data_IF_709842444345
#
_entry.id   IF_709842444345
#
_cell.length_a   1.000
_cell.length_b   1.000
_cell.length_c   1.000
_cell.angle_alpha   90.00
_cell.angle_beta   90.00
_cell.angle_gamma   90.00
#
_symmetry.space_group_name_H-M   'P 1'
#
loop_
_entity.id
_entity.type
_entity.pdbx_description
1 polymer ?
#
# COMPACT_ATOMS: atom_id res chain seq x y z
N UNK A 1 16.10 42.02 24.55
CA UNK A 1 14.88 42.00 24.57
C UNK A 1 14.95 43.36 22.90
N UNK A 2 14.11 43.69 22.23
CA UNK A 2 13.87 44.34 21.22
C UNK A 2 13.55 45.94 21.31
N UNK A 3 12.91 46.28 22.77
CA UNK A 3 12.58 47.37 22.91
C UNK A 3 13.60 47.82 24.27
N UNK A 4 14.37 49.18 23.95
CA UNK A 4 15.08 49.39 24.96
C UNK A 4 14.33 50.52 25.75
N UNK A 5 13.59 50.70 25.05
CA UNK A 5 12.72 52.10 25.46
C UNK A 5 11.12 51.71 25.65
N UNK A 6 10.39 52.08 26.11
CA UNK A 6 9.13 52.23 25.75
C UNK A 6 8.01 53.09 26.29
N UNK A 7 8.97 54.64 26.02
CA UNK A 7 8.11 55.81 25.25
C UNK A 7 7.54 56.20 24.13
N UNK A 8 6.58 56.18 23.81
CA UNK A 8 6.13 56.30 22.93
C UNK A 8 6.74 58.01 21.61
N UNK A 9 8.21 57.54 21.33
CA UNK A 9 8.70 57.76 20.05
C UNK A 9 8.73 57.93 18.87
N UNK A 10 8.57 58.77 18.13
CA UNK A 10 8.70 58.45 16.49
C UNK A 10 9.49 57.17 16.79
N UNK A 11 10.91 57.18 17.37
CA UNK A 11 11.64 56.20 16.82
C UNK A 11 11.26 54.64 17.60
N UNK A 12 10.38 54.89 18.37
CA UNK A 12 9.12 53.42 18.85
C UNK A 12 8.36 53.08 18.42
N UNK A 13 7.70 53.56 17.77
CA UNK A 13 6.62 53.79 16.41
C UNK A 13 7.40 53.39 15.13
N UNK A 14 8.96 54.06 14.69
CA UNK A 14 9.31 52.93 13.58
C UNK A 14 9.81 51.42 13.82
N UNK A 15 9.98 50.89 15.53
CA UNK A 15 10.00 49.73 15.15
C UNK A 15 9.35 48.76 15.49
N UNK A 16 8.16 49.48 16.05
CA UNK A 16 7.21 48.50 15.87
C UNK A 16 6.59 48.06 14.46
N UNK A 17 6.46 49.39 13.58
CA UNK A 17 6.04 49.17 12.29
C UNK A 17 7.01 48.23 11.42
N UNK A 18 8.79 48.56 11.55
CA UNK A 18 9.71 47.25 11.45
C UNK A 18 9.29 45.96 11.84
N UNK A 19 8.55 45.54 13.20
CA UNK A 19 8.27 44.21 13.29
C UNK A 19 6.96 43.92 12.81
N UNK A 20 6.09 44.60 12.71
CA UNK A 20 5.01 44.75 12.05
C UNK A 20 5.07 43.58 10.77
N UNK A 21 5.76 44.64 9.36
CA UNK A 21 6.16 44.74 8.34
C UNK A 21 7.13 42.91 7.96
N UNK A 22 7.82 42.40 9.27
CA UNK A 22 8.43 41.30 9.69
C UNK A 22 7.37 40.15 9.81
N UNK A 23 6.51 40.46 10.73
CA UNK A 23 5.43 39.85 11.25
C UNK A 23 4.48 39.30 9.41
N UNK A 24 4.00 40.43 8.70
CA UNK A 24 3.51 39.65 7.29
C UNK A 24 4.33 39.35 6.32
N UNK A 25 5.66 39.72 6.46
CA UNK A 25 6.46 38.42 5.56
C UNK A 25 6.37 37.31 5.88
N UNK A 26 6.55 37.51 7.36
CA UNK A 26 6.38 35.57 8.23
C UNK A 26 5.52 35.16 7.97
N UNK A 27 4.22 35.95 7.83
CA UNK A 27 2.59 35.12 7.80
C UNK A 27 3.05 34.99 6.67
N UNK A 28 3.13 35.69 5.21
CA UNK A 28 2.67 34.94 3.60
C UNK A 28 4.00 33.82 3.22
N UNK A 29 4.92 34.10 4.13
CA UNK A 29 6.22 32.82 4.05
C UNK A 29 5.64 31.30 4.50
N UNK A 30 4.73 31.68 6.04
CA UNK A 30 4.46 30.15 6.47
C UNK A 30 3.31 29.78 5.46
N UNK A 31 2.39 30.60 5.49
CA UNK A 31 1.07 30.47 4.55
C UNK A 31 2.01 29.35 3.00
N UNK A 32 2.96 29.91 2.53
CA UNK A 32 3.25 29.10 1.18
C UNK A 32 3.81 27.87 1.65
N UNK A 33 4.57 27.99 2.79
CA UNK A 33 5.13 26.78 3.19
C UNK A 33 3.79 25.77 3.74
N UNK A 34 2.97 26.18 4.50
CA UNK A 34 1.95 25.09 5.06
C UNK A 34 1.63 24.50 3.49
N UNK A 35 1.35 24.78 2.35
CA UNK A 35 0.74 24.96 1.08
C UNK A 35 1.38 24.06 0.42
N UNK A 36 2.82 23.65 0.47
CA UNK A 36 4.33 22.29 0.11
C UNK A 36 4.02 21.57 1.11
N UNK A 37 3.84 21.65 2.78
CA UNK A 37 3.36 20.70 3.79
C UNK A 37 2.36 20.04 3.54
N UNK A 38 0.79 20.20 3.33
CA UNK A 38 -0.17 19.99 3.23
C UNK A 38 -0.02 18.78 1.90
N UNK A 39 0.22 19.51 0.58
CA UNK A 39 0.36 18.52 -0.26
C UNK A 39 1.48 17.39 -0.19
N UNK A 40 2.60 17.51 0.42
CA UNK A 40 3.45 16.48 1.40
C UNK A 40 2.62 15.50 1.86
N UNK A 41 1.79 15.84 2.78
CA UNK A 41 0.83 15.32 3.60
C UNK A 41 -0.33 14.76 2.99
N UNK A 42 -0.77 14.94 1.58
CA UNK A 42 -1.50 14.38 0.89
C UNK A 42 -1.40 13.54 0.43
N UNK A 43 0.10 13.43 -0.30
CA UNK A 43 1.23 12.64 -0.83
C UNK A 43 1.15 11.33 -0.47
N UNK A 44 2.07 11.61 1.14
CA UNK A 44 2.09 10.74 2.05
C UNK A 44 0.60 9.52 2.56
N UNK A 45 -0.14 10.06 2.34
CA UNK A 45 -1.90 9.14 2.41
C UNK A 45 -2.24 8.81 0.92
N UNK A 46 -2.11 9.28 -0.12
CA UNK A 46 -1.82 8.48 -1.39
C UNK A 46 -0.95 7.25 -1.47
N UNK A 47 0.26 7.70 -1.07
CA UNK A 47 0.78 6.48 -0.81
C UNK A 47 0.57 5.74 -0.03
N UNK A 48 -0.13 5.76 0.87
CA UNK A 48 -0.40 4.40 2.11
C UNK A 48 -1.64 3.99 1.63
N UNK A 49 -2.45 4.94 0.42
CA UNK A 49 -4.08 3.93 -0.17
C UNK A 49 -2.94 2.94 -1.25
N UNK A 50 -2.11 3.75 -1.66
CA UNK A 50 -1.33 2.56 -3.14
C UNK A 50 -0.40 1.66 -2.31
N UNK A 51 0.07 1.66 -1.10
CA UNK A 51 0.61 0.42 -0.40
C UNK A 51 -0.40 -0.60 -0.10
N UNK A 52 -1.82 -0.41 0.21
CA UNK A 52 -2.93 -0.90 0.82
C UNK A 52 -3.66 -1.73 -0.29
N UNK A 53 -3.38 -0.90 -1.54
CA UNK A 53 -4.37 -1.61 -2.49
C UNK A 53 -3.62 -2.45 -3.29
N UNK A 54 -2.23 -2.39 -3.46
CA UNK A 54 -1.06 -3.11 -4.15
C UNK A 54 -1.27 -4.36 -3.04
N UNK A 55 -0.98 -4.20 -1.49
CA UNK A 55 -1.01 -5.54 -0.28
C UNK A 55 -2.17 -6.70 -0.83
N UNK A 56 -4.08 -5.57 -1.18
CA UNK A 56 -4.54 -6.41 -0.87
C UNK A 56 -5.14 -6.69 -2.55
N UNK A 57 -4.43 -6.81 -4.02
CA UNK A 57 -3.89 -7.27 -5.12
C UNK A 57 -3.24 -8.29 -4.95
N UNK A 58 -2.47 -8.14 -4.02
CA UNK A 58 -1.26 -9.52 -4.03
C UNK A 58 -2.44 -10.75 -3.44
N UNK A 59 -2.77 -10.27 -2.13
CA UNK A 59 -3.89 -11.29 -1.26
C UNK A 59 -4.82 -11.80 -2.07
N UNK A 60 -5.50 -11.29 -2.83
CA UNK A 60 -6.37 -11.64 -3.67
C UNK A 60 -6.14 -12.31 -5.00
N UNK A 61 -4.77 -12.14 -5.03
CA UNK A 61 -4.21 -13.39 -6.22
C UNK A 61 -2.93 -14.21 -5.84
N UNK A 62 -2.94 -14.42 -4.22
CA UNK A 62 -2.44 -15.38 -3.27
C UNK A 62 -3.59 -16.34 -2.91
N UNK A 63 -4.49 -15.71 -3.30
CA UNK A 63 -5.79 -16.62 -2.56
C UNK A 63 -5.75 -17.27 -1.42
N UNK A 64 -7.07 -18.36 -1.26
CA UNK A 64 -7.11 -18.63 0.11
C UNK A 64 -5.50 -19.78 0.93
N UNK A 65 -5.51 -19.64 2.54
CA UNK A 65 -4.08 -20.86 2.58
C UNK A 65 -4.96 -22.11 2.29
N UNK A 66 -5.98 -22.48 1.68
CA UNK A 66 -6.92 -23.80 1.91
C UNK A 66 -7.20 -23.89 0.37
N UNK A 67 -6.66 -23.29 -0.52
CA UNK A 67 -6.82 -23.32 -2.37
C UNK A 67 -5.54 -24.36 -2.90
N UNK A 68 -5.99 -25.33 -3.16
CA UNK A 68 -5.21 -26.17 -3.93
C UNK A 68 -4.50 -25.34 -4.61
N UNK A 69 -5.19 -24.70 -5.60
CA UNK A 69 -4.80 -23.93 -6.98
C UNK A 69 -3.87 -22.63 -6.52
N UNK A 70 -4.06 -22.09 -5.65
CA UNK A 70 -2.74 -21.07 -5.01
C UNK A 70 -1.79 -21.34 -4.11
N UNK A 71 -1.76 -22.97 -3.55
CA UNK A 71 -0.61 -23.46 -3.17
C UNK A 71 0.31 -23.74 -3.97
N UNK A 72 -0.24 -24.11 -5.43
CA UNK A 72 0.72 -24.39 -6.70
C UNK A 72 1.56 -23.66 -7.16
N UNK A 73 1.41 -22.39 -6.89
CA UNK A 73 2.41 -21.04 -7.37
C UNK A 73 2.41 -20.31 -6.12
N UNK A 74 2.58 -20.49 -5.01
CA UNK A 74 2.90 -20.01 -3.75
C UNK A 74 2.62 -19.04 -3.17
N UNK A 75 1.25 -19.10 -3.02
CA UNK A 75 -0.09 -18.61 -2.18
C UNK A 75 0.37 -18.45 -0.52
N UNK A 76 0.94 -18.84 0.09
CA UNK A 76 1.36 -18.92 1.24
C UNK A 76 2.78 -17.92 1.65
N UNK A 77 3.27 -17.93 0.71
CA UNK A 77 4.76 -16.54 0.41
C UNK A 77 4.11 -15.59 0.80
N UNK A 78 3.06 -15.43 -0.92
CA UNK A 78 2.20 -14.03 -0.99
C UNK A 78 1.45 -13.90 0.06
N UNK A 79 0.76 -14.12 0.95
CA UNK A 79 0.25 -14.15 2.21
C UNK A 79 1.09 -13.30 3.04
N UNK A 80 2.52 -13.94 2.70
CA UNK A 80 3.55 -13.28 4.33
C UNK A 80 4.15 -12.35 3.67
N UNK A 81 4.46 -11.62 2.63
CA UNK A 81 4.47 -10.43 1.89
C UNK A 81 3.55 -9.31 2.38
N UNK A 82 2.15 -10.06 1.44
CA UNK A 82 1.10 -8.86 1.98
C UNK A 82 1.34 -8.34 3.71
N UNK A 83 1.18 -9.17 4.83
CA UNK A 83 1.61 -8.80 6.10
C UNK A 83 2.39 -7.70 6.19
N UNK A 84 3.42 -7.96 5.47
CA UNK A 84 4.59 -6.94 5.94
C UNK A 84 4.16 -5.59 5.04
N UNK A 85 3.78 -5.86 4.33
CA UNK A 85 3.45 -4.24 3.27
C UNK A 85 2.30 -3.73 3.94
N UNK A 86 1.35 -4.63 4.29
CA UNK A 86 0.41 -3.72 5.14
C UNK A 86 1.50 -3.37 6.67
N UNK A 87 2.09 -3.62 6.79
CA UNK A 87 2.83 -3.35 8.33
C UNK A 87 3.60 -2.07 7.77
N UNK A 88 4.41 -1.96 6.53
CA UNK A 88 5.10 -0.89 5.98
C UNK A 88 4.22 0.26 5.81
N UNK A 89 2.76 0.21 5.02
CA UNK A 89 2.21 1.30 5.27
C UNK A 89 1.84 1.59 6.60
N UNK A 90 0.93 0.64 7.37
CA UNK A 90 1.12 0.56 8.55
C UNK A 90 1.93 2.15 9.32
N UNK A 91 3.21 1.86 8.77
CA UNK A 91 4.55 2.82 9.73
C UNK A 91 3.98 4.35 8.50
N UNK A 92 3.69 4.12 7.01
CA UNK A 92 3.27 5.37 6.24
C UNK A 92 2.56 6.31 6.90
N UNK A 93 1.28 5.59 7.61
CA UNK A 93 0.24 6.31 7.74
C UNK A 93 0.32 6.78 9.19
N UNK A 94 1.30 6.46 10.06
CA UNK A 94 1.91 7.18 11.28
C UNK A 94 2.57 8.23 10.78
N UNK A 95 4.02 8.28 9.88
CA UNK A 95 4.69 9.01 9.78
C UNK A 95 3.52 10.55 9.05
N UNK A 96 2.71 10.01 8.02
CA UNK A 96 1.70 10.85 7.59
C UNK A 96 0.89 12.02 8.94
N UNK A 97 0.48 11.27 9.79
CA UNK A 97 -0.35 11.50 10.88
C UNK A 97 0.58 12.71 12.11
N UNK A 98 1.89 12.04 11.72
CA UNK A 98 2.70 12.83 12.45
C UNK A 98 3.32 14.14 11.85
N UNK A 99 3.44 14.30 10.90
CA UNK A 99 3.75 15.24 9.37
C UNK A 99 2.49 16.16 9.84
N UNK A 100 1.17 15.98 9.73
CA UNK A 100 -0.25 16.93 10.06
C UNK A 100 0.03 17.66 11.51
N UNK A 101 0.31 16.68 12.15
CA UNK A 101 0.16 17.47 14.27
C UNK A 101 1.53 17.84 14.21
N UNK A 102 2.26 17.67 13.60
CA UNK A 102 4.29 18.83 13.74
C UNK A 102 4.38 19.79 13.56
N UNK A 103 3.63 19.66 12.01
CA UNK A 103 3.82 20.59 11.07
C UNK A 103 2.99 21.48 10.46
N UNK A 104 2.28 20.76 9.99
CA UNK A 104 0.90 21.50 9.35
C UNK A 104 -0.25 22.16 10.71
N UNK A 105 -0.44 21.97 11.69
CA UNK A 105 -1.46 22.05 12.71
C UNK A 105 -0.30 23.09 13.57
N UNK A 106 1.13 23.20 13.32
CA UNK A 106 1.93 23.88 14.29
C UNK A 106 1.78 24.95 13.82
N UNK A 107 2.27 24.96 11.92
CA UNK A 107 2.28 26.77 10.96
C UNK A 107 0.51 26.76 11.08
N UNK A 108 -0.22 26.26 11.26
CA UNK A 108 -1.60 26.95 10.90
C UNK A 108 -1.51 27.82 12.34
N UNK A 109 -1.63 27.22 13.52
CA UNK A 109 -1.61 27.71 14.75
C UNK A 109 -0.70 28.73 15.08
N UNK A 110 0.20 29.05 14.09
CA UNK A 110 1.29 30.13 14.13
C UNK A 110 0.76 31.07 13.27
N UNK A 111 0.36 30.87 12.20
CA UNK A 111 -0.49 31.68 11.29
C UNK A 111 -2.02 32.54 11.78
N UNK A 112 -3.05 31.78 12.64
CA UNK A 112 -3.87 31.81 12.45
C UNK A 112 -4.22 32.27 14.51
N UNK A 113 -3.38 32.21 15.03
CA UNK A 113 -3.37 32.82 16.24
C UNK A 113 -2.35 33.55 16.92
N UNK A 114 -0.93 33.27 16.62
CA UNK A 114 0.19 34.55 16.95
C UNK A 114 0.18 35.09 16.08
N UNK A 115 0.27 35.30 14.62
CA UNK A 115 0.68 36.15 14.04
C UNK A 115 -1.36 36.95 14.07
N UNK A 116 -2.04 36.30 13.78
CA UNK A 116 -3.38 37.03 13.79
C UNK A 116 -3.50 38.07 15.10
N UNK A 117 -2.83 37.63 16.23
CA UNK A 117 -3.06 38.76 17.42
C UNK A 117 -2.81 39.53 17.24
N UNK A 118 -1.28 39.71 16.33
CA UNK A 118 -0.53 40.69 15.76
C UNK A 118 -1.68 42.04 15.31
N UNK A 119 -2.38 41.24 14.22
CA UNK A 119 -3.15 42.30 13.65
C UNK A 119 -4.36 42.91 14.50
N UNK A 120 -4.96 41.99 15.58
CA UNK A 120 -5.80 42.62 16.32
C UNK A 120 -5.37 43.25 17.06
N UNK A 121 -4.08 43.47 17.80
CA UNK A 121 -3.71 44.31 18.64
C UNK A 121 -3.43 45.81 18.31
N UNK A 122 -2.60 45.54 16.37
CA UNK A 122 -2.92 46.84 15.99
C UNK A 122 -4.01 47.61 15.37
N UNK A 123 -5.49 46.98 15.29
CA UNK A 123 -6.30 47.56 14.91
C UNK A 123 -7.17 48.11 16.45
N UNK A 124 -6.73 47.53 17.82
CA UNK A 124 -6.82 47.80 18.85
C UNK A 124 -6.14 49.24 19.52
N UNK A 125 -5.18 49.58 19.02
CA UNK A 125 -4.46 50.53 19.02
C UNK A 125 -4.39 51.87 18.39
N UNK A 126 -4.67 51.43 16.56
CA UNK A 126 -4.93 52.22 15.86
C UNK A 126 -6.50 53.27 16.75
N UNK A 127 -7.44 52.09 16.67
CA UNK A 127 -8.36 52.60 17.53
C UNK A 127 -8.30 53.50 18.63
N UNK A 128 -7.51 52.85 19.70
CA UNK A 128 -7.24 53.75 20.73
C UNK A 128 -6.20 55.37 20.79
N UNK A 129 -5.33 55.60 19.93
CA UNK A 129 -4.46 56.21 19.71
C UNK A 129 -5.15 57.09 18.76
N UNK A 130 -6.35 57.02 17.91
CA UNK A 130 -7.44 57.97 17.61
C UNK A 130 -8.22 58.97 18.60
N UNK A 131 -8.77 57.82 19.74
CA UNK A 131 -9.20 58.06 20.88
C UNK A 131 -9.01 58.95 21.34
N UNK A 132 -7.51 58.76 22.02
CA UNK A 132 -6.90 59.18 22.56
C UNK A 132 -6.18 60.90 21.92
N UNK A 133 -5.71 60.97 20.37
CA UNK A 133 -5.25 62.32 20.01
C UNK A 133 -6.84 62.98 20.09
N UNK A 134 -8.09 62.66 20.07
CA UNK A 134 -9.20 63.31 20.03
C UNK A 134 -9.61 63.71 21.29
N UNK A 135 -9.42 63.16 22.33
CA UNK A 135 -9.32 63.81 23.96
C UNK A 135 -8.38 64.66 24.50
N UNK A 136 -6.87 64.43 23.59
CA UNK A 136 -5.99 65.84 24.04
C UNK A 136 -6.43 66.91 23.45
N UNK A 137 -7.14 66.99 21.62
CA UNK A 137 -7.34 68.05 21.12
C UNK A 137 -8.43 68.84 21.80
N UNK A 138 -9.50 68.04 22.39
CA UNK A 138 -10.64 68.70 23.25
C UNK A 138 -10.13 69.26 24.63
N UNK A 139 -9.37 68.57 25.32
CA UNK A 139 -8.27 69.38 26.45
C UNK A 139 -8.06 70.38 26.22
N UNK A 140 -6.74 70.69 25.11
CA UNK A 140 -5.93 71.46 24.94
C UNK A 140 -6.84 72.92 24.26
N UNK A 141 -8.09 72.29 24.14
CA UNK A 141 -9.07 73.67 23.45
C UNK A 141 -9.66 74.36 24.44
N UNK A 142 -9.37 74.13 25.68
CA UNK A 142 -10.24 74.23 26.86
C UNK A 142 -9.93 76.01 27.28
N UNK A 143 -10.36 76.92 27.35
CA UNK A 143 -10.21 78.52 28.04
C UNK A 143 -10.43 79.07 28.76
N UNK A 144 -9.94 79.88 29.16
CA UNK A 144 -9.52 80.58 31.05
C UNK A 144 -10.78 80.99 31.40
N UNK A 145 -11.34 81.01 31.18
CA UNK A 145 -13.27 80.93 31.52
C UNK A 145 -14.08 79.66 31.52
N UNK A 146 -12.96 79.20 31.04
CA UNK A 146 -14.61 77.17 30.70
C UNK A 146 -14.63 76.99 32.35
N UNK A 147 -16.08 76.65 32.75
CA UNK A 147 -16.58 76.32 33.81
C UNK A 147 -15.82 74.92 34.92
N UNK A 148 -15.27 74.84 35.76
CA UNK A 148 -14.34 74.06 36.57
C UNK A 148 -14.92 72.27 36.31
N UNK A 149 -16.50 72.09 36.38
CA UNK A 149 -17.16 71.10 36.16
C UNK A 149 -16.82 69.95 34.96
N UNK A 150 -16.56 71.69 33.63
CA UNK A 150 -16.28 70.69 32.39
C UNK A 150 -15.21 70.52 31.82
N UNK A 151 -14.38 71.57 32.90
CA UNK A 151 -13.07 71.23 32.63
C UNK A 151 -12.49 69.69 33.56
N UNK A 152 -12.82 69.50 34.58
CA UNK A 152 -12.81 67.81 35.25
C UNK A 152 -13.08 67.21 34.56
N UNK A 153 -14.58 67.00 33.82
CA UNK A 153 -14.87 65.75 32.75
C UNK A 153 -13.86 65.80 31.53
N UNK A 154 -13.70 66.61 31.19
CA UNK A 154 -12.41 66.72 30.20
C UNK A 154 -11.08 65.63 30.70
N UNK A 155 -10.71 66.53 31.33
CA UNK A 155 -9.65 65.89 32.26
C UNK A 155 -9.64 64.63 32.66
N UNK A 156 -10.93 64.16 33.18
CA UNK A 156 -11.21 62.54 33.52
C UNK A 156 -11.24 61.64 31.93
N UNK A 157 -11.94 61.80 31.05
CA UNK A 157 -12.18 62.02 29.16
C UNK A 157 -10.54 61.52 29.06
N UNK A 158 -9.62 62.51 29.14
CA UNK A 158 -8.55 62.29 28.75
C UNK A 158 -6.84 61.41 29.24
N UNK A 159 -7.46 61.67 30.80
CA UNK A 159 -6.81 59.98 31.51
C UNK A 159 -7.45 58.97 30.87
N UNK A 160 -8.46 58.14 30.88
CA UNK A 160 -8.87 57.16 30.36
C UNK A 160 -8.40 56.87 28.88
N UNK A 161 -8.69 57.79 28.27
CA UNK A 161 -7.82 57.69 26.86
C UNK A 161 -6.90 57.09 26.72
N UNK A 162 -5.84 57.70 27.28
CA UNK A 162 -4.61 57.65 27.80
C UNK A 162 -4.32 56.52 28.37
N UNK A 163 -4.76 55.96 29.07
CA UNK A 163 -4.69 54.96 29.75
C UNK A 163 -5.19 53.70 29.20
N UNK A 164 -6.32 53.77 27.95
CA UNK A 164 -6.48 52.89 27.11
C UNK A 164 -5.15 52.59 25.83
N UNK A 165 -4.97 53.84 25.76
CA UNK A 165 -3.91 54.20 24.43
C UNK A 165 -2.36 53.44 24.74
N UNK A 166 -2.56 53.05 26.34
CA UNK A 166 -0.71 52.77 26.73
C UNK A 166 -1.34 51.32 26.85
N UNK A 167 -2.78 50.61 27.25
CA UNK A 167 -2.77 49.35 27.14
C UNK A 167 -3.06 49.20 26.04
N UNK A 168 -3.71 49.55 25.33
CA UNK A 168 -3.35 48.69 23.49
C UNK A 168 -1.86 49.05 23.04
N UNK A 169 -1.25 49.86 23.71
CA UNK A 169 0.19 49.71 22.80
C UNK A 169 1.23 48.46 23.14
N UNK A 170 0.80 48.30 25.04
CA UNK A 170 1.35 47.24 25.53
C UNK A 170 0.77 45.87 24.60
N UNK A 171 -0.06 46.20 24.49
CA UNK A 171 -0.86 44.75 24.06
C UNK A 171 -0.17 44.38 22.49
N UNK A 172 0.17 45.31 21.79
CA UNK A 172 0.59 44.91 20.43
C UNK A 172 1.98 45.04 20.08
N UNK A 173 2.58 45.46 21.53
CA UNK A 173 4.22 45.31 21.78
C UNK A 173 4.56 43.73 22.48
N UNK A 174 3.75 43.54 23.14
CA UNK A 174 3.40 41.81 23.80
C UNK A 174 2.98 41.10 23.00
N UNK A 175 2.55 41.21 21.66
CA UNK A 175 2.45 40.33 20.72
C UNK A 175 3.02 40.23 19.41
N UNK A 176 3.64 41.09 19.06
CA UNK A 176 4.75 41.40 18.35
C UNK A 176 5.91 40.59 18.87
N UNK A 177 6.69 40.61 20.15
CA UNK A 177 7.46 40.34 21.63
C UNK A 177 7.41 38.28 21.37
N UNK A 178 5.82 38.12 21.39
CA UNK A 178 5.73 36.95 21.55
C UNK A 178 5.94 36.48 20.05
N UNK A 179 5.88 36.81 19.07
CA UNK A 179 5.96 36.37 17.35
C UNK A 179 7.15 36.25 17.50
N UNK A 180 7.85 36.99 17.53
CA UNK A 180 9.84 37.72 17.49
C UNK A 180 10.28 36.26 18.76
N UNK A 181 9.80 35.77 19.55
CA UNK A 181 10.63 34.81 20.28
C UNK A 181 10.14 33.89 20.02
N UNK A 182 9.01 33.37 19.70
CA UNK A 182 8.35 31.95 18.73
C UNK A 182 8.78 31.77 17.74
N UNK A 183 9.52 32.79 16.48
CA UNK A 183 10.06 32.42 15.42
C UNK A 183 11.20 32.03 15.74
N UNK A 184 11.93 31.72 16.58
CA UNK A 184 13.62 31.56 16.93
C UNK A 184 13.30 30.01 17.17
N UNK A 185 12.34 29.19 17.32
CA UNK A 185 12.08 28.00 18.06
C UNK A 185 11.18 27.15 17.14
N UNK A 186 9.96 27.45 16.93
CA UNK A 186 8.67 26.74 16.68
C UNK A 186 9.04 26.17 15.20
N UNK A 187 9.22 26.97 14.07
CA UNK A 187 10.06 26.40 12.93
C UNK A 187 10.93 25.37 13.23
N UNK A 188 12.26 25.92 14.14
CA UNK A 188 12.66 24.23 13.99
C UNK A 188 12.36 23.13 14.86
N UNK A 189 11.41 23.30 15.19
CA UNK A 189 11.34 22.12 16.12
C UNK A 189 9.94 21.74 15.37
N UNK A 190 9.23 22.01 14.52
CA UNK A 190 8.67 21.84 13.59
C UNK A 190 9.21 20.80 12.70
N UNK A 191 10.05 21.39 11.95
CA UNK A 191 10.67 21.36 10.77
C UNK A 191 11.85 19.36 11.45
N UNK A 192 12.47 19.87 12.54
CA UNK A 192 13.69 18.86 12.64
C UNK A 192 12.55 17.67 13.66
N UNK A 193 11.47 17.85 13.92
CA UNK A 193 10.36 16.73 14.74
C UNK A 193 9.94 16.18 13.35
N UNK A 194 9.44 16.87 12.45
CA UNK A 194 9.60 16.12 11.52
C UNK A 194 10.32 15.29 10.64
N UNK A 195 11.59 15.70 10.59
CA UNK A 195 12.95 14.76 10.46
C UNK A 195 12.97 13.71 10.87
N UNK A 196 12.73 14.10 12.69
CA UNK A 196 13.05 12.39 13.49
C UNK A 196 11.63 11.52 13.16
N UNK A 197 10.46 11.95 12.82
CA UNK A 197 9.54 11.11 12.59
C UNK A 197 9.97 10.36 10.80
N UNK A 198 10.56 10.78 10.27
CA UNK A 198 11.17 10.27 8.82
C UNK A 198 12.09 9.42 9.56
N UNK A 199 12.83 9.66 10.16
CA UNK A 199 13.79 8.84 10.98
C UNK A 199 13.63 7.56 11.31
N UNK A 200 12.79 7.70 12.45
CA UNK A 200 11.53 6.48 12.79
C UNK A 200 10.48 5.47 11.85
N UNK A 201 10.30 6.45 10.69
CA UNK A 201 9.73 5.65 9.95
C UNK A 201 10.38 4.93 8.50
N UNK A 202 11.38 5.00 8.47
CA UNK A 202 12.52 4.03 7.67
C UNK A 202 13.22 3.27 8.57
N UNK A 203 13.53 3.57 9.92
CA UNK A 203 14.17 2.59 10.72
C UNK A 203 13.01 1.46 10.95
N UNK A 204 11.84 1.82 11.56
CA UNK A 204 10.73 0.65 11.00
C UNK A 204 10.84 -0.14 9.54
N UNK A 205 10.68 0.79 8.70
CA UNK A 205 11.06 -0.32 7.43
C UNK A 205 12.29 -0.85 7.54
N UNK A 206 13.27 -0.62 7.46
CA UNK A 206 14.06 -1.24 7.40
C UNK A 206 14.54 -2.51 8.28
N UNK A 207 13.93 -2.40 10.08
CA UNK A 207 14.04 -3.47 10.73
C UNK A 207 13.27 -4.70 10.24
N UNK A 208 12.09 -4.15 9.98
CA UNK A 208 10.75 -5.45 9.15
C UNK A 208 11.61 -5.93 8.12
N UNK A 209 12.08 -5.29 7.19
CA UNK A 209 12.83 -5.69 5.68
C UNK A 209 14.06 -6.64 6.01
N UNK A 210 15.07 -6.25 6.84
CA UNK A 210 16.14 -6.95 7.54
C UNK A 210 15.58 -8.26 8.43
N UNK A 211 14.44 -8.53 8.92
CA UNK A 211 14.21 -9.77 9.51
C UNK A 211 13.71 -10.41 8.71
N UNK A 212 13.51 -10.30 7.23
CA UNK A 212 12.48 -11.02 6.52
C UNK A 212 13.86 -11.40 5.39
N UNK A 213 14.91 -10.78 5.45
CA UNK A 213 15.62 -11.28 4.31
C UNK A 213 16.17 -12.33 4.51
N UNK A 214 16.17 -13.31 5.73
CA UNK A 214 16.46 -14.61 5.22
C UNK A 214 15.65 -15.45 4.40
N UNK A 215 14.02 -15.14 4.83
CA UNK A 215 13.42 -15.77 4.32
C UNK A 215 12.59 -14.73 2.90
N UNK A 216 13.40 -14.16 2.74
CA UNK A 216 13.50 -13.71 0.52
C UNK A 216 14.52 -14.32 -0.16
N UNK A 217 15.60 -14.86 0.85
CA UNK A 217 16.53 -15.35 -0.17
C UNK A 217 16.00 -16.82 0.51
N UNK A 218 15.43 -17.53 1.01
CA UNK A 218 14.86 -18.92 0.67
C UNK A 218 13.72 -19.28 -0.39
N UNK A 219 12.95 -17.88 -0.35
CA UNK A 219 11.98 -17.98 -1.31
C UNK A 219 12.25 -18.38 -2.91
N UNK A 220 13.46 -17.08 -3.10
CA UNK A 220 14.27 -17.26 -3.95
C UNK A 220 14.89 -18.48 -4.44
N UNK A 221 15.95 -19.11 -3.18
CA UNK A 221 16.49 -20.48 -3.52
C UNK A 221 15.38 -21.32 -3.95
N UNK A 222 13.98 -21.27 -3.79
CA UNK A 222 13.18 -22.38 -3.50
C UNK A 222 12.54 -22.24 -5.14
N UNK A 223 12.24 -20.86 -5.83
CA UNK A 223 11.76 -20.55 -6.98
C UNK A 223 13.08 -21.07 -8.18
N UNK A 224 14.64 -20.60 -7.86
CA UNK A 224 15.32 -21.19 -8.37
C UNK A 224 15.42 -22.46 -8.80
N UNK A 225 15.09 -23.26 -7.73
CA UNK A 225 15.32 -24.87 -7.57
C UNK A 225 14.60 -25.71 -8.24
N UNK A 226 12.87 -25.20 -8.23
CA UNK A 226 12.33 -25.38 -8.65
C UNK A 226 11.98 -25.07 -10.61
N UNK A 227 12.49 -24.03 -11.07
CA UNK A 227 12.91 -23.81 -12.37
C UNK A 227 13.89 -24.69 -12.69
N UNK A 228 14.59 -25.27 -12.31
CA UNK A 228 15.53 -26.62 -12.07
C UNK A 228 15.08 -28.15 -12.53
N UNK A 229 14.32 -28.27 -11.64
CA UNK A 229 13.63 -29.51 -11.61
C UNK A 229 12.94 -29.27 -12.84
N UNK A 230 11.98 -28.37 -12.83
CA UNK A 230 10.78 -28.07 -13.92
C UNK A 230 11.65 -28.34 -15.32
N UNK A 231 12.94 -27.51 -15.45
CA UNK A 231 13.54 -28.05 -17.08
C UNK A 231 13.96 -29.53 -17.36
N UNK A 232 14.57 -30.00 -15.86
CA UNK A 232 14.82 -31.36 -16.14
C UNK A 232 13.62 -32.48 -16.02
N UNK A 233 12.60 -32.13 -15.81
CA UNK A 233 11.07 -33.16 -16.08
C UNK A 233 10.78 -32.76 -17.24
N UNK A 234 11.01 -31.34 -17.91
CA UNK A 234 10.60 -31.47 -19.40
C UNK A 234 11.13 -31.94 -20.25
N UNK A 235 13.06 -31.68 -20.25
CA UNK A 235 13.75 -32.70 -20.66
C UNK A 235 13.51 -34.18 -20.63
N UNK A 236 13.67 -34.46 -19.76
CA UNK A 236 13.07 -36.39 -19.49
C UNK A 236 11.79 -36.89 -20.31
N UNK A 237 10.40 -35.84 -20.12
CA UNK A 237 9.35 -36.09 -21.17
C UNK A 237 9.74 -36.16 -22.45
N UNK A 238 10.53 -35.18 -23.17
CA UNK A 238 11.03 -35.03 -24.33
C UNK A 238 11.75 -36.05 -24.62
N UNK A 239 12.60 -36.61 -23.76
CA UNK A 239 13.37 -37.64 -24.27
C UNK A 239 12.62 -39.13 -24.42
N UNK A 240 11.66 -39.68 -23.39
CA UNK A 240 10.38 -40.50 -23.71
C UNK A 240 9.67 -40.48 -24.68
N UNK A 241 9.14 -39.37 -25.04
CA UNK A 241 8.68 -38.60 -25.99
C UNK A 241 9.12 -39.07 -27.39
N UNK A 242 10.47 -39.06 -27.33
CA UNK A 242 11.33 -39.20 -28.60
C UNK A 242 11.42 -40.91 -28.78
N UNK A 243 11.70 -41.08 -27.92
CA UNK A 243 12.11 -42.85 -27.48
C UNK A 243 10.94 -43.82 -27.84
N UNK A 244 9.49 -43.07 -27.64
CA UNK A 244 8.58 -43.68 -27.95
C UNK A 244 7.78 -43.53 -29.74
N UNK A 245 7.91 -42.41 -29.96
CA UNK A 245 8.24 -42.03 -31.47
C UNK A 245 9.48 -42.76 -32.62
N UNK A 246 10.44 -43.37 -31.80
CA UNK A 246 11.32 -44.27 -32.55
C UNK A 246 11.07 -45.59 -32.18
N UNK A 247 10.14 -46.08 -31.33
CA UNK A 247 9.45 -47.34 -30.68
C UNK A 247 8.78 -47.55 -32.34
N UNK A 248 7.18 -46.64 -32.33
CA UNK A 248 6.18 -46.78 -33.07
C UNK A 248 7.18 -46.44 -34.57
N UNK A 249 7.86 -45.68 -34.92
CA UNK A 249 8.96 -46.10 -36.37
C UNK A 249 9.24 -47.55 -36.81
N UNK A 250 9.98 -47.84 -35.36
CA UNK A 250 10.72 -49.35 -35.75
C UNK A 250 9.30 -50.80 -35.68
N UNK A 251 7.93 -50.44 -35.03
CA UNK A 251 7.25 -50.90 -34.88
C UNK A 251 6.47 -51.11 -36.57
N UNK A 252 6.46 -49.85 -36.67
CA UNK A 252 5.83 -49.53 -38.34
C UNK A 252 6.27 -50.38 -39.52
N UNK A 253 7.97 -50.39 -39.27
CA UNK A 253 9.17 -50.72 -40.25
C UNK A 253 8.23 -52.25 -40.23
N UNK A 254 8.70 -52.69 -39.13
CA UNK A 254 8.50 -54.29 -39.10
C UNK A 254 7.50 -54.70 -39.85
N UNK A 255 6.36 -54.09 -39.06
CA UNK A 255 4.98 -54.38 -39.68
C UNK A 255 5.26 -54.48 -41.42
N UNK A 256 5.79 -53.82 -42.15
CA UNK A 256 5.75 -53.32 -43.73
C UNK A 256 6.59 -54.51 -44.02
N UNK A 257 8.29 -54.96 -43.72
CA UNK A 257 8.88 -55.96 -44.25
C UNK A 257 8.16 -57.28 -43.79
N UNK A 258 7.25 -57.74 -42.79
CA UNK A 258 6.43 -58.82 -42.60
C UNK A 258 5.69 -59.35 -44.56
N UNK A 259 5.05 -58.35 -45.26
CA UNK A 259 4.56 -58.39 -46.09
C UNK A 259 5.13 -58.61 -47.71
N UNK A 260 6.06 -59.30 -47.40
CA UNK A 260 7.63 -59.89 -48.45
C UNK A 260 7.16 -61.01 -48.71
N UNK A 261 6.61 -61.95 -47.90
CA UNK A 261 6.29 -63.50 -47.98
C UNK A 261 5.02 -63.26 -47.95
N UNK A 262 4.39 -63.58 -48.92
CA UNK A 262 3.18 -64.90 -48.93
C UNK A 262 3.10 -66.40 -48.50
N UNK A 263 3.04 -66.72 -47.67
CA UNK A 263 2.50 -68.39 -47.64
C UNK A 263 0.74 -68.17 -47.84
N UNK A 264 0.19 -68.97 -49.17
CA UNK A 264 -1.01 -69.31 -49.32
C UNK A 264 -0.60 -70.32 -48.01
N UNK A 265 -2.16 -70.42 -47.28
CA UNK A 265 -1.97 -71.07 -45.94
C UNK A 265 -2.80 -71.11 -45.10
N UNK A 266 -4.12 -71.44 -45.19
CA UNK A 266 -4.92 -70.99 -44.10
C UNK A 266 -4.23 -72.16 -42.84
N UNK A 267 -4.12 -71.03 -41.94
CA UNK A 267 -3.13 -71.54 -40.82
C UNK A 267 -3.43 -70.58 -39.38
N UNK A 268 -4.75 -71.28 -38.80
CA UNK A 268 -4.76 -70.43 -37.34
C UNK A 268 -4.07 -69.95 -36.55
N UNK A 269 -2.33 -68.87 -37.28
CA UNK A 269 -1.78 -68.28 -36.57
C UNK A 269 -2.31 -68.18 -35.07
N UNK A 270 -1.25 -69.80 -34.01
CA UNK A 270 -1.52 -70.01 -32.49
C UNK A 270 -0.38 -68.88 -32.17
N UNK A 271 -0.83 -67.66 -32.09
CA UNK A 271 -0.45 -66.12 -31.10
C UNK A 271 -0.89 -66.54 -29.39
N UNK A 272 -2.00 -67.94 -29.14
CA UNK A 272 -3.02 -67.69 -28.25
C UNK A 272 -2.17 -68.71 -26.95
N UNK A 273 -0.92 -69.09 -27.02
CA UNK A 273 -0.55 -69.84 -26.21
C UNK A 273 0.42 -69.32 -24.99
N UNK A 274 1.15 -68.18 -25.33
CA UNK A 274 1.84 -67.35 -24.32
C UNK A 274 1.11 -66.55 -23.77
N UNK A 275 -0.24 -65.96 -24.27
CA UNK A 275 -1.15 -64.75 -23.84
C UNK A 275 -1.78 -65.52 -22.44
N UNK A 276 -2.32 -67.03 -22.75
CA UNK A 276 -3.39 -67.72 -21.91
C UNK A 276 -2.21 -67.75 -20.84
N UNK A 277 -1.27 -68.25 -20.62
CA UNK A 277 -0.39 -68.64 -18.95
C UNK A 277 0.03 -67.18 -18.37
N UNK A 278 -0.07 -66.10 -19.07
CA UNK A 278 0.50 -64.57 -18.38
C UNK A 278 -1.11 -64.25 -18.03
N UNK A 279 -2.06 -64.56 -18.54
CA UNK A 279 -3.62 -64.41 -18.10
C UNK A 279 -3.78 -64.78 -16.92
N UNK A 280 -4.15 -66.42 -16.91
CA UNK A 280 -4.14 -67.14 -15.51
C UNK A 280 -2.91 -66.89 -14.18
N UNK A 281 -1.77 -67.00 -14.36
CA UNK A 281 -0.76 -65.84 -13.93
C UNK A 281 -1.23 -64.74 -12.77
N UNK A 282 -1.87 -63.81 -13.77
CA UNK A 282 -2.28 -62.43 -13.09
C UNK A 282 -4.01 -62.68 -12.34
N UNK A 283 -4.55 -63.59 -12.72
CA UNK A 283 -6.04 -63.84 -12.26
C UNK A 283 -5.41 -64.65 -11.14
N UNK A 284 -4.57 -65.45 -11.02
CA UNK A 284 -4.21 -65.98 -9.54
C UNK A 284 -3.79 -65.65 -8.51
N UNK A 285 -3.11 -64.08 -9.47
CA UNK A 285 -2.32 -63.38 -8.40
C UNK A 285 -3.61 -61.99 -7.44
N UNK A 286 -4.81 -62.41 -8.19
CA UNK A 286 -6.33 -62.00 -7.93
C UNK A 286 -6.66 -62.14 -6.49
N UNK A 287 -6.08 -63.35 -6.54
CA UNK A 287 -6.85 -64.35 -5.47
C UNK A 287 -5.64 -63.95 -3.75
N UNK A 288 -4.78 -63.09 -4.11
CA UNK A 288 -3.88 -62.31 -2.96
C UNK A 288 -4.47 -61.34 -2.93
N UNK A 289 -5.42 -60.89 -3.38
CA UNK A 289 -5.74 -58.99 -3.06
C UNK A 289 -5.23 -58.19 -4.08
N UNK A 290 -4.62 -58.07 -4.74
CA UNK A 290 -3.86 -57.18 -5.79
C UNK A 290 -4.53 -57.21 -6.67
N UNK A 291 -5.44 -56.30 -7.08
CA UNK A 291 -6.29 -56.32 -8.16
C UNK A 291 -5.35 -55.91 -9.17
N UNK A 292 -5.20 -56.13 -10.96
CA UNK A 292 -4.48 -55.88 -11.82
C UNK A 292 -4.88 -55.65 -13.49
N UNK A 293 -4.73 -54.83 -14.16
CA UNK A 293 -5.32 -55.09 -15.43
C UNK A 293 -4.63 -56.02 -16.13
N UNK A 294 -5.64 -56.97 -16.74
CA UNK A 294 -5.11 -58.01 -18.26
C UNK A 294 -5.05 -57.25 -19.52
N UNK A 295 -5.86 -56.70 -19.64
CA UNK A 295 -6.24 -55.97 -20.87
C UNK A 295 -6.82 -54.84 -20.86
N UNK A 296 -6.62 -53.48 -21.84
CA UNK A 296 -7.25 -52.73 -21.62
C UNK A 296 -7.17 -52.01 -23.29
N UNK A 297 -7.98 -51.53 -23.82
CA UNK A 297 -7.94 -51.09 -25.06
C UNK A 297 -9.34 -50.14 -25.16
N UNK A 298 -9.51 -49.51 -26.56
CA UNK A 298 -10.90 -48.91 -26.95
C UNK A 298 -11.20 -49.79 -27.89
N UNK A 299 -12.84 -49.91 -27.75
CA UNK A 299 -13.76 -50.87 -28.18
C UNK A 299 -14.82 -50.20 -28.80
N UNK A 300 -15.37 -50.73 -29.64
CA UNK A 300 -16.75 -49.97 -30.38
C UNK A 300 -17.78 -50.93 -29.12
N UNK A 301 -18.76 -50.22 -28.58
CA UNK A 301 -19.67 -50.68 -28.00
C UNK A 301 -21.36 -49.89 -28.83
N UNK A 302 -22.28 -51.13 -28.99
CA UNK A 302 -23.33 -50.99 -29.48
C UNK A 302 -24.04 -50.31 -28.08
N UNK A 303 -25.00 -49.53 -28.39
CA UNK A 303 -25.98 -48.85 -27.79
C UNK A 303 -26.79 -49.87 -27.83
N UNK A 304 -27.92 -49.99 -27.11
CA UNK A 304 -29.22 -50.93 -26.50
C UNK A 304 -30.33 -50.27 -27.33
N UNK A 305 -30.28 -48.94 -27.57
CA UNK A 305 -31.43 -48.01 -28.10
C UNK A 305 -31.73 -48.91 -29.49
N UNK A 306 -33.01 -48.68 -29.57
CA UNK A 306 -33.65 -49.01 -31.22
C UNK A 306 -32.73 -48.30 -32.37
N UNK A 307 -32.12 -47.21 -32.58
CA UNK A 307 -31.11 -47.13 -33.79
C UNK A 307 -30.16 -47.65 -33.79
N UNK A 308 -29.55 -48.40 -32.51
CA UNK A 308 -28.00 -48.95 -32.61
C UNK A 308 -27.03 -48.30 -32.91
N UNK A 309 -26.48 -46.97 -32.07
CA UNK A 309 -25.53 -45.98 -32.71
C UNK A 309 -24.10 -46.94 -31.95
N UNK A 310 -23.03 -46.91 -32.14
CA UNK A 310 -21.82 -47.33 -31.77
C UNK A 310 -20.88 -46.49 -31.05
N UNK A 311 -20.55 -46.32 -29.99
CA UNK A 311 -19.66 -45.32 -29.32
C UNK A 311 -18.37 -46.17 -28.99
N UNK A 312 -17.44 -45.66 -29.30
CA UNK A 312 -15.84 -45.95 -29.17
C UNK A 312 -16.04 -45.45 -27.24
N UNK A 313 -15.37 -46.50 -26.80
CA UNK A 313 -15.09 -46.88 -25.24
C UNK A 313 -14.04 -47.01 -24.45
N UNK A 314 -13.17 -46.43 -23.82
CA UNK A 314 -12.06 -47.54 -23.26
C UNK A 314 -12.61 -48.29 -22.00
N UNK A 315 -12.02 -49.46 -22.14
CA UNK A 315 -12.57 -51.01 -21.80
C UNK A 315 -11.32 -51.21 -21.13
N UNK A 316 -11.50 -51.96 -19.69
CA UNK A 316 -10.50 -52.41 -18.91
C UNK A 316 -11.10 -53.90 -18.60
N UNK A 317 -10.22 -54.74 -18.57
CA UNK A 317 -10.51 -56.15 -18.07
C UNK A 317 -9.53 -56.49 -16.92
N UNK A 318 -10.07 -56.40 -15.91
CA UNK A 318 -9.19 -56.93 -14.49
C UNK A 318 -8.64 -58.03 -14.13
N UNK A 319 -8.09 -58.20 -13.16
CA UNK A 319 -7.54 -60.21 -13.02
C UNK A 319 -8.67 -60.62 -11.84
N UNK A 320 -9.78 -59.82 -11.64
CA UNK A 320 -10.75 -60.45 -10.79
C UNK A 320 -12.25 -61.04 -12.29
N UNK A 321 -11.64 -60.83 -13.31
CA UNK A 321 -13.10 -61.08 -14.13
C UNK A 321 -13.74 -59.62 -14.75
N UNK A 322 -13.55 -58.60 -14.00
CA UNK A 322 -14.32 -57.50 -14.41
C UNK A 322 -14.32 -56.91 -15.50
N UNK A 323 -15.47 -56.80 -16.66
CA UNK A 323 -14.71 -56.05 -17.72
C UNK A 323 -15.53 -54.47 -17.57
N UNK A 324 -15.31 -53.34 -17.49
CA UNK A 324 -15.32 -52.05 -16.89
C UNK A 324 -15.61 -51.27 -18.39
N UNK A 325 -16.01 -50.19 -18.32
CA UNK A 325 -15.35 -49.12 -19.58
C UNK A 325 -15.81 -47.84 -19.15
N UNK A 326 -14.41 -46.59 -19.47
CA UNK A 326 -15.03 -45.45 -19.25
C UNK A 326 -15.87 -44.64 -20.29
N UNK A 327 -16.56 -43.75 -19.22
CA UNK A 327 -17.43 -42.70 -20.21
C UNK A 327 -17.04 -41.37 -19.63
N UNK A 328 -16.55 -40.62 -20.74
CA UNK A 328 -16.20 -39.67 -21.18
C UNK A 328 -17.24 -38.71 -20.69
N UNK A 329 -17.36 -38.00 -19.82
CA UNK A 329 -18.42 -37.07 -19.21
C UNK A 329 -18.03 -35.56 -19.80
N UNK A 330 -18.83 -35.40 -20.84
CA UNK A 330 -18.81 -33.97 -21.04
C UNK A 330 -19.42 -33.15 -20.26
N UNK A 331 -18.47 -32.22 -19.39
CA UNK A 331 -19.01 -31.42 -18.51
C UNK A 331 -19.49 -30.13 -19.31
N UNK A 332 -20.30 -29.92 -20.14
CA UNK A 332 -20.81 -28.94 -20.70
C UNK A 332 -20.94 -27.99 -19.22
N UNK A 333 -19.58 -26.79 -19.25
CA UNK A 333 -19.57 -25.80 -18.24
C UNK A 333 -20.94 -24.74 -18.59
N UNK A 334 -22.24 -24.64 -18.37
CA UNK A 334 -23.62 -23.77 -18.41
C UNK A 334 -22.74 -23.04 -17.45
#
# INVERSE_FOLDING_TARGET
MHFNKLDDSPMFRKQIQGLEESAEVLRERSLKFYKGCRKYTEGLGEGYDGDIAFASALETFGGGHNDPISVAFGGPVMTKFTIALREIGTYKEVLRSQVEHMLNDRLLQYVNIDLHEVKEARKCFDKASLLYDQAREKFLSLRKGTKTDVAAILEEELHSARSAFEQARFSLVTALSNVEAKKRFEFLEAVSGTMDAHLRYFKQGYELLHQMEPYINQVLTYAQQSRERSNYEQAALNERMQEYKRQIDRESRWASNGSNGSPNGDGIQAIGRSSHKMIEAVMQSAAKGKVQTIRQGYLSKRSSNLRGDWKRRFFVLDSRGMLYYYRKQCSKSS
#
